data_IF_572735246598
#
_entry.id   IF_572735246598
#
_cell.length_a   1.000
_cell.length_b   1.000
_cell.length_c   1.000
_cell.angle_alpha   90.00
_cell.angle_beta   90.00
_cell.angle_gamma   90.00
#
_symmetry.space_group_name_H-M   'P 1'
#
loop_
_entity.id
_entity.type
_entity.pdbx_description
1 polymer ?
#
# COMPACT_ATOMS: atom_id res chain seq x y z
N UNK A 1 46.11 22.90 -0.93
CA UNK A 1 46.25 23.37 -2.33
C UNK A 1 45.10 23.14 -3.14
N UNK A 2 44.09 24.11 -2.82
CA UNK A 2 43.56 25.32 -4.37
C UNK A 2 43.53 24.07 -5.77
N UNK A 3 42.08 24.83 -6.41
CA UNK A 3 41.45 25.53 -6.30
C UNK A 3 39.86 25.20 -7.58
N UNK A 4 39.27 26.10 -7.05
CA UNK A 4 37.80 26.87 -7.96
C UNK A 4 37.78 26.34 -9.27
N UNK A 5 36.25 26.23 -9.55
CA UNK A 5 35.67 27.11 -10.35
C UNK A 5 35.71 27.96 -11.55
N UNK A 6 34.21 27.75 -12.57
CA UNK A 6 33.49 28.66 -13.08
C UNK A 6 32.59 28.49 -14.02
N UNK A 7 31.01 28.72 -13.85
CA UNK A 7 30.23 30.09 -13.94
C UNK A 7 30.45 30.16 -15.74
N UNK A 8 29.29 30.47 -16.20
CA UNK A 8 28.66 31.14 -16.99
C UNK A 8 26.73 31.10 -17.51
N UNK A 9 26.09 31.99 -17.34
CA UNK A 9 25.59 32.80 -17.39
C UNK A 9 25.41 33.54 -18.61
N UNK A 10 23.76 33.37 -19.43
CA UNK A 10 23.25 34.50 -19.97
C UNK A 10 21.65 34.48 -19.95
N UNK A 11 21.18 35.84 -19.09
CA UNK A 11 20.12 36.35 -19.05
C UNK A 11 19.86 37.77 -19.99
N UNK A 12 18.64 37.91 -20.75
CA UNK A 12 18.65 39.02 -21.61
C UNK A 12 17.34 38.82 -21.86
N UNK A 13 16.48 39.93 -21.67
CA UNK A 13 16.44 41.58 -21.38
C UNK A 13 15.43 42.45 -21.80
N UNK A 14 15.45 43.35 -20.69
CA UNK A 14 14.72 44.76 -20.02
C UNK A 14 13.54 45.35 -20.46
N UNK A 15 13.11 45.72 -19.66
CA UNK A 15 12.86 47.48 -18.87
C UNK A 15 11.87 47.99 -20.06
N UNK A 16 11.40 49.01 -19.45
CA UNK A 16 11.28 50.11 -18.84
C UNK A 16 9.81 50.66 -18.45
N UNK A 17 9.24 51.23 -17.13
CA UNK A 17 9.48 52.79 -16.86
C UNK A 17 8.93 52.92 -15.45
N UNK A 18 8.94 53.27 -14.51
CA UNK A 18 9.39 54.86 -13.59
C UNK A 18 7.83 55.49 -13.77
N UNK A 19 7.45 56.24 -12.35
CA UNK A 19 8.30 56.70 -11.33
C UNK A 19 7.22 57.29 -10.07
N UNK A 20 7.33 57.56 -8.93
CA UNK A 20 6.96 58.22 -7.72
C UNK A 20 6.41 59.37 -7.79
N UNK A 21 5.58 59.52 -6.97
CA UNK A 21 4.82 60.77 -5.95
C UNK A 21 4.35 61.02 -5.52
N UNK A 22 4.21 61.46 -4.02
CA UNK A 22 2.72 61.98 -3.65
C UNK A 22 2.56 63.69 -3.52
N UNK A 23 2.22 63.94 -2.29
CA UNK A 23 0.82 64.76 -2.38
C UNK A 23 0.61 66.14 -2.50
N UNK A 24 -0.03 66.97 -2.31
CA UNK A 24 -0.34 68.33 -1.67
C UNK A 24 -1.99 69.22 -2.37
N UNK A 25 -2.82 69.04 -0.85
CA UNK A 25 -3.71 70.24 -0.65
C UNK A 25 -4.19 71.58 -1.47
N UNK A 26 -5.77 71.76 -1.31
CA UNK A 26 -6.06 73.36 -1.99
C UNK A 26 -7.63 72.91 -1.61
N UNK A 27 -8.07 73.41 -0.42
CA UNK A 27 -8.82 74.90 0.05
C UNK A 27 -10.51 74.89 -0.72
N UNK A 28 -11.65 74.59 0.11
CA UNK A 28 -12.43 75.78 0.26
C UNK A 28 -13.50 75.73 -0.82
N UNK A 29 -14.78 76.35 -0.94
CA UNK A 29 -16.07 76.44 0.35
C UNK A 29 -17.17 76.91 -0.31
N UNK A 30 -18.38 76.51 -0.07
CA UNK A 30 -19.22 77.26 -0.44
C UNK A 30 -20.27 77.58 -1.52
N UNK A 31 -21.46 77.08 -1.79
CA UNK A 31 -22.93 77.84 -2.18
C UNK A 31 -24.07 76.78 -1.75
N UNK A 32 -24.36 76.88 -0.65
CA UNK A 32 -25.86 76.26 -0.42
C UNK A 32 -26.81 78.47 -0.89
N UNK A 33 -27.66 79.01 -0.97
CA UNK A 33 -29.16 77.99 -0.79
C UNK A 33 -29.66 78.49 -1.91
N UNK A 34 -31.12 77.08 -2.03
CA UNK A 34 -32.77 77.41 -1.55
C UNK A 34 -33.08 76.79 -1.86
N UNK A 35 -34.56 77.08 -1.29
CA UNK A 35 -35.59 75.96 -0.71
C UNK A 35 -36.63 75.72 -1.84
N UNK A 36 -36.72 74.33 -2.33
CA UNK A 36 -38.37 74.41 -2.33
C UNK A 36 -38.45 72.70 -2.87
N UNK A 37 -39.24 72.06 -2.08
CA UNK A 37 -39.98 71.17 -1.74
C UNK A 37 -41.32 71.40 -1.71
N UNK A 38 -42.32 70.88 -3.17
CA UNK A 38 -42.48 69.20 -2.74
C UNK A 38 -42.89 67.88 -3.72
N UNK A 39 -42.69 66.81 -3.29
CA UNK A 39 -43.85 65.73 -3.62
C UNK A 39 -43.00 65.50 -5.40
N UNK A 40 -43.19 64.04 -5.14
CA UNK A 40 -43.37 63.31 -6.14
C UNK A 40 -42.21 62.07 -6.90
N UNK A 41 -41.97 61.54 -6.30
CA UNK A 41 -41.46 60.30 -6.86
C UNK A 41 -40.44 59.82 -5.91
N UNK A 42 -41.09 58.77 -4.90
CA UNK A 42 -39.94 58.00 -3.65
C UNK A 42 -41.03 56.65 -3.50
N UNK A 43 -40.68 55.51 -4.09
CA UNK A 43 -41.07 54.57 -4.28
C UNK A 43 -41.39 53.32 -5.01
N UNK A 44 -40.79 53.77 -6.17
CA UNK A 44 -40.64 52.69 -6.85
C UNK A 44 -38.57 52.26 -7.15
N UNK A 45 -37.90 52.95 -6.64
CA UNK A 45 -36.27 53.13 -6.77
C UNK A 45 -36.09 52.23 -5.80
N UNK A 46 -36.71 51.75 -4.33
CA UNK A 46 -36.25 50.53 -3.30
C UNK A 46 -36.72 49.29 -3.97
N UNK A 47 -37.23 48.81 -5.24
CA UNK A 47 -37.37 47.62 -5.77
C UNK A 47 -36.33 47.11 -6.25
N UNK A 48 -35.29 47.66 -6.62
CA UNK A 48 -34.18 47.28 -7.56
C UNK A 48 -33.00 46.22 -7.12
N UNK A 49 -32.89 46.63 -5.61
CA UNK A 49 -31.50 45.83 -5.10
C UNK A 49 -31.47 44.77 -4.32
N UNK A 50 -32.99 43.94 -4.04
CA UNK A 50 -33.01 43.48 -3.33
C UNK A 50 -33.59 41.73 -4.17
N UNK A 51 -33.52 41.73 -5.52
CA UNK A 51 -33.94 40.47 -6.28
C UNK A 51 -32.19 39.87 -7.26
N UNK A 52 -31.39 40.19 -6.65
CA UNK A 52 -30.38 39.42 -7.33
C UNK A 52 -29.70 38.49 -6.35
N UNK A 53 -29.99 38.20 -5.19
CA UNK A 53 -29.62 36.90 -4.80
C UNK A 53 -30.75 35.69 -4.06
N UNK A 54 -32.16 35.97 -4.45
CA UNK A 54 -33.55 35.48 -4.54
C UNK A 54 -33.13 33.76 -5.09
N UNK A 55 -32.14 33.76 -6.02
CA UNK A 55 -32.42 32.37 -6.71
C UNK A 55 -30.57 31.84 -6.24
N UNK A 56 -30.05 32.23 -6.38
CA UNK A 56 -28.31 31.53 -5.88
C UNK A 56 -28.63 31.34 -4.53
N UNK A 57 -28.91 31.77 -3.64
CA UNK A 57 -29.06 31.04 -2.34
C UNK A 57 -29.17 29.62 -2.08
N UNK A 58 -31.14 29.71 -3.00
CA UNK A 58 -31.62 28.52 -2.46
C UNK A 58 -30.38 27.17 -3.34
N UNK A 59 -30.08 27.64 -4.29
CA UNK A 59 -29.13 26.24 -4.68
C UNK A 59 -27.89 26.23 -3.66
N UNK A 60 -27.92 27.16 -2.89
CA UNK A 60 -26.37 26.54 -2.83
C UNK A 60 -26.49 26.14 -1.54
N UNK A 61 -27.49 26.32 -0.32
CA UNK A 61 -28.06 25.52 0.46
C UNK A 61 -28.68 24.12 -0.16
N UNK A 62 -29.28 24.16 -1.21
CA UNK A 62 -29.67 22.50 -1.33
C UNK A 62 -28.82 21.42 -1.47
N UNK A 63 -27.46 22.21 -2.42
CA UNK A 63 -26.51 21.80 -2.79
C UNK A 63 -25.57 20.98 -1.61
N UNK A 64 -25.19 22.12 -0.81
CA UNK A 64 -25.22 22.10 0.53
C UNK A 64 -25.66 21.14 1.66
N UNK A 65 -26.71 20.84 1.47
CA UNK A 65 -27.81 20.25 2.33
C UNK A 65 -27.80 18.96 1.63
N UNK A 66 -27.84 18.26 0.63
CA UNK A 66 -27.58 17.25 -0.23
C UNK A 66 -26.16 16.59 -0.02
N UNK A 67 -25.23 17.63 -0.19
CA UNK A 67 -23.53 17.14 0.26
C UNK A 67 -23.30 16.61 1.81
N UNK A 68 -24.81 17.40 2.54
CA UNK A 68 -24.27 17.27 4.17
C UNK A 68 -25.19 15.60 4.31
N UNK A 69 -26.45 15.61 3.72
CA UNK A 69 -26.91 14.18 3.99
C UNK A 69 -25.90 13.19 3.26
N UNK A 70 -24.99 13.15 2.65
CA UNK A 70 -24.29 12.32 1.77
C UNK A 70 -23.24 11.78 3.00
N UNK A 71 -22.45 13.10 3.68
CA UNK A 71 -21.62 13.12 4.65
C UNK A 71 -21.77 13.42 6.10
N UNK A 72 -23.09 12.95 6.56
CA UNK A 72 -23.88 12.71 8.05
C UNK A 72 -23.80 11.03 8.23
N UNK A 73 -23.12 10.20 8.62
CA UNK A 73 -23.22 9.34 9.39
C UNK A 73 -24.28 9.12 10.19
N UNK A 74 -25.62 8.98 9.51
CA UNK A 74 -26.59 8.70 10.78
C UNK A 74 -26.54 6.90 11.56
N UNK A 75 -24.87 7.04 12.72
CA UNK A 75 -24.67 6.43 13.38
C UNK A 75 -25.79 6.93 14.26
N UNK A 76 -26.78 6.13 14.82
CA UNK A 76 -27.47 6.28 16.27
C UNK A 76 -26.37 5.32 17.17
N UNK A 77 -25.67 6.17 17.99
CA UNK A 77 -24.36 5.28 19.16
C UNK A 77 -24.85 4.29 18.83
N UNK A 78 -23.90 3.30 18.32
CA UNK A 78 -24.44 1.86 18.36
C UNK A 78 -24.06 1.30 19.84
N UNK A 79 -24.88 0.97 20.72
CA UNK A 79 -25.07 0.25 21.88
C UNK A 79 -23.76 -0.61 21.83
N UNK A 80 -22.84 -0.88 22.11
CA UNK A 80 -21.80 -1.65 22.35
C UNK A 80 -22.02 -2.66 21.90
N UNK A 81 -21.71 -2.71 20.84
CA UNK A 81 -21.88 -4.29 20.04
C UNK A 81 -20.37 -4.64 20.60
N UNK A 82 -20.27 -5.73 21.03
CA UNK A 82 -19.05 -6.34 21.21
C UNK A 82 -18.32 -6.85 20.39
N UNK A 83 -17.25 -5.88 19.70
CA UNK A 83 -16.21 -6.51 18.59
C UNK A 83 -15.95 -7.88 19.15
N UNK A 84 -16.56 -8.52 19.04
CA UNK A 84 -16.15 -10.43 19.34
C UNK A 84 -15.33 -10.22 17.99
N UNK A 85 -14.11 -9.47 17.50
CA UNK A 85 -13.20 -10.31 17.34
C UNK A 85 -12.57 -11.74 17.71
N UNK A 86 -13.69 -12.81 17.31
CA UNK A 86 -13.32 -13.89 17.44
C UNK A 86 -12.47 -14.48 17.26
N UNK A 87 -11.13 -14.75 17.70
CA UNK A 87 -9.86 -15.52 17.75
C UNK A 87 -10.58 -16.55 16.98
N UNK A 88 -10.37 -16.54 15.87
CA UNK A 88 -10.80 -18.49 15.02
C UNK A 88 -9.87 -18.95 16.20
N UNK A 89 -10.51 -19.97 16.82
CA UNK A 89 -9.19 -20.90 17.46
C UNK A 89 -9.10 -21.90 16.27
N UNK A 90 -7.45 -21.69 15.97
CA UNK A 90 -6.71 -22.32 15.22
C UNK A 90 -5.99 -23.74 15.74
N UNK A 91 -5.47 -24.64 15.31
CA UNK A 91 -5.22 -25.60 15.86
C UNK A 91 -3.77 -25.38 16.00
N UNK A 92 -3.44 -25.83 17.09
CA UNK A 92 -1.77 -25.68 17.56
C UNK A 92 -0.95 -26.85 18.03
N UNK A 93 -1.98 -28.30 17.09
CA UNK A 93 -1.13 -29.22 17.08
C UNK A 93 -0.20 -29.20 16.97
N UNK A 94 0.88 -29.96 17.05
CA UNK A 94 2.47 -30.14 16.12
C UNK A 94 2.01 -30.97 14.81
N UNK A 95 2.66 -30.15 13.76
CA UNK A 95 2.88 -30.57 12.81
C UNK A 95 3.79 -31.89 12.26
N UNK A 96 3.91 -32.69 11.55
CA UNK A 96 4.60 -33.88 11.39
C UNK A 96 5.75 -33.39 10.01
N UNK A 97 6.49 -33.49 9.76
CA UNK A 97 7.96 -32.99 9.35
C UNK A 97 8.98 -33.80 9.13
N UNK A 98 9.76 -34.22 8.34
CA UNK A 98 10.88 -34.64 8.17
C UNK A 98 11.77 -33.73 8.09
N UNK A 99 13.25 -34.44 8.53
CA UNK A 99 14.26 -33.42 9.14
C UNK A 99 15.33 -33.55 8.47
N UNK A 100 15.76 -34.09 7.59
CA UNK A 100 16.86 -34.47 6.63
C UNK A 100 18.39 -33.56 6.96
N UNK A 101 19.43 -34.47 7.49
CA UNK A 101 20.02 -34.01 8.06
C UNK A 101 20.90 -32.73 7.04
N UNK A 102 21.45 -32.11 7.00
CA UNK A 102 21.76 -31.03 6.02
C UNK A 102 23.27 -30.73 6.58
N UNK A 103 23.86 -30.29 5.21
CA UNK A 103 25.26 -29.17 4.77
C UNK A 103 25.34 -28.61 5.91
N UNK A 104 26.67 -28.26 6.17
CA UNK A 104 26.69 -26.71 7.28
C UNK A 104 26.49 -25.25 6.59
N UNK A 105 26.56 -25.12 5.13
CA UNK A 105 26.30 -24.03 4.44
C UNK A 105 24.67 -24.17 4.16
N UNK A 106 23.83 -24.74 3.97
CA UNK A 106 22.33 -25.05 3.91
C UNK A 106 21.49 -24.92 5.36
N UNK A 107 22.48 -25.84 6.70
CA UNK A 107 21.89 -25.47 7.62
C UNK A 107 22.21 -24.02 8.50
N UNK A 108 22.46 -23.46 8.01
CA UNK A 108 22.85 -22.10 8.21
C UNK A 108 22.09 -21.06 7.70
N UNK A 109 21.64 -21.16 6.74
CA UNK A 109 20.79 -20.72 5.58
C UNK A 109 19.48 -20.62 6.02
N UNK A 110 19.36 -21.83 5.96
CA UNK A 110 17.97 -22.12 6.83
C UNK A 110 17.71 -22.03 8.33
N UNK A 111 18.22 -21.75 9.46
CA UNK A 111 18.10 -20.99 10.41
C UNK A 111 17.86 -19.63 10.15
N UNK A 112 18.70 -18.95 9.25
CA UNK A 112 18.60 -17.96 9.05
C UNK A 112 16.96 -17.32 8.59
N UNK A 113 16.61 -17.79 7.42
CA UNK A 113 15.57 -17.98 6.68
C UNK A 113 14.50 -18.47 8.10
N UNK A 114 14.54 -19.18 8.64
CA UNK A 114 13.35 -19.79 9.54
C UNK A 114 13.12 -18.69 10.97
N UNK A 115 14.41 -17.90 10.95
CA UNK A 115 14.55 -16.98 12.42
C UNK A 115 13.86 -15.60 11.36
N UNK A 116 13.24 -15.42 9.80
CA UNK A 116 12.74 -14.46 9.57
C UNK A 116 11.48 -14.43 8.76
N UNK A 117 11.36 -15.93 9.11
CA UNK A 117 9.85 -15.71 8.90
C UNK A 117 8.59 -15.73 9.62
N UNK A 118 7.66 -14.97 9.25
CA UNK A 118 6.46 -14.05 10.29
C UNK A 118 5.97 -15.30 10.61
N UNK A 119 5.23 -14.83 11.77
CA UNK A 119 4.48 -15.36 13.06
C UNK A 119 2.92 -15.98 12.06
N UNK A 120 2.66 -15.32 11.40
CA UNK A 120 1.67 -15.85 10.65
C UNK A 120 1.68 -15.61 9.05
N UNK A 121 1.45 -16.21 8.04
CA UNK A 121 0.86 -16.23 6.70
C UNK A 121 -0.46 -15.70 6.12
N UNK A 122 -0.88 -14.91 6.23
CA UNK A 122 -1.92 -13.87 5.84
C UNK A 122 -2.78 -13.96 7.56
N UNK A 123 -4.03 -15.19 7.33
CA UNK A 123 -4.57 -15.57 8.55
C UNK A 123 -4.50 -16.85 9.07
N UNK A 124 -3.19 -17.30 8.44
CA UNK A 124 -2.72 -18.88 9.35
C UNK A 124 -1.33 -18.17 10.38
N UNK A 125 -1.88 -18.56 10.99
CA UNK A 125 -0.95 -18.65 12.38
C UNK A 125 0.40 -19.97 12.03
N UNK A 126 1.39 -19.35 12.81
CA UNK A 126 2.70 -20.36 12.78
C UNK A 126 2.48 -21.24 13.59
N UNK A 127 2.17 -22.73 13.30
CA UNK A 127 2.33 -23.71 14.55
C UNK A 127 3.66 -24.94 14.59
N UNK A 128 4.01 -25.16 15.73
CA UNK A 128 5.19 -26.03 16.25
C UNK A 128 5.11 -27.25 14.69
N UNK A 129 6.53 -27.65 14.59
CA UNK A 129 7.05 -28.80 13.74
C UNK A 129 7.13 -30.02 14.98
N UNK A 130 6.69 -31.29 14.41
CA UNK A 130 7.64 -32.52 15.05
C UNK A 130 9.31 -32.50 14.91
N UNK A 131 9.87 -31.94 14.28
CA UNK A 131 11.03 -32.15 13.95
C UNK A 131 11.41 -31.02 12.57
N UNK A 132 13.17 -30.80 13.13
CA UNK A 132 13.90 -29.27 12.46
C UNK A 132 12.82 -28.28 12.83
N UNK A 133 12.89 -27.52 13.63
CA UNK A 133 12.10 -26.60 13.42
C UNK A 133 13.40 -24.89 13.55
N UNK A 134 14.82 -25.28 13.05
CA UNK A 134 15.68 -25.06 12.35
C UNK A 134 15.73 -25.04 10.91
N UNK A 135 14.97 -25.39 10.61
CA UNK A 135 14.54 -25.87 9.02
C UNK A 135 12.94 -26.02 8.60
N UNK A 136 12.45 -26.06 9.23
CA UNK A 136 11.15 -26.40 8.93
C UNK A 136 9.79 -25.65 9.61
N UNK A 137 8.96 -25.01 8.65
CA UNK A 137 7.95 -24.49 9.40
C UNK A 137 6.41 -24.46 9.36
N UNK A 138 5.32 -23.93 9.40
CA UNK A 138 3.90 -24.54 9.32
C UNK A 138 3.23 -23.85 9.99
N UNK A 139 2.21 -23.64 9.19
CA UNK A 139 1.14 -22.54 9.52
C UNK A 139 -0.30 -23.35 8.91
N UNK A 140 -0.98 -22.46 10.24
CA UNK A 140 -2.75 -22.67 9.69
C UNK A 140 -2.97 -24.31 10.36
N UNK A 141 -4.57 -24.92 9.73
CA UNK A 141 -4.88 -26.09 9.38
C UNK A 141 -6.22 -26.25 8.70
N UNK A 142 -5.79 -27.03 7.43
CA UNK A 142 -4.44 -27.99 7.15
C UNK A 142 -3.42 -26.83 7.38
N UNK A 143 -2.54 -28.14 7.69
CA UNK A 143 -0.85 -27.14 7.06
C UNK A 143 -0.27 -26.71 6.13
N UNK A 144 -0.05 -25.71 6.01
CA UNK A 144 1.02 -25.30 5.20
C UNK A 144 2.02 -25.40 5.17
N UNK A 145 2.73 -26.29 4.79
CA UNK A 145 4.47 -26.21 5.24
C UNK A 145 5.78 -25.66 3.95
N UNK A 146 6.37 -25.03 4.95
CA UNK A 146 7.90 -24.63 4.58
C UNK A 146 8.84 -25.36 5.00
N UNK A 147 9.48 -25.86 3.97
CA UNK A 147 10.77 -26.89 4.49
C UNK A 147 12.04 -26.49 3.59
N UNK A 148 13.00 -25.82 4.26
CA UNK A 148 14.60 -25.40 3.75
C UNK A 148 15.47 -26.67 3.84
N UNK A 149 16.07 -26.45 2.51
CA UNK A 149 17.57 -27.86 2.37
C UNK A 149 16.56 -28.95 2.05
N UNK A 150 17.16 -30.13 1.71
CA UNK A 150 17.03 -31.61 1.09
C UNK A 150 17.42 -31.47 -0.46
N UNK A 151 17.03 -32.61 -0.69
CA UNK A 151 17.50 -32.76 -2.31
C UNK A 151 17.04 -32.29 -2.95
N UNK A 152 17.76 -31.58 -3.76
CA UNK A 152 17.77 -30.42 -4.78
C UNK A 152 16.73 -31.86 -6.21
N UNK A 153 14.86 -31.47 -6.56
CA UNK A 153 14.32 -32.46 -7.25
C UNK A 153 14.88 -31.76 -8.89
N UNK A 154 15.27 -33.15 -9.76
CA UNK A 154 15.05 -32.47 -11.12
C UNK A 154 14.30 -32.33 -11.37
N UNK A 155 14.66 -30.74 -12.39
CA UNK A 155 13.14 -30.26 -13.35
C UNK A 155 13.18 -30.37 -14.61
N UNK A 156 12.29 -30.42 -15.75
CA UNK A 156 12.37 -30.91 -17.05
C UNK A 156 12.66 -29.18 -17.20
N UNK A 157 13.32 -29.15 -18.33
CA UNK A 157 13.86 -27.63 -19.11
C UNK A 157 12.56 -26.96 -19.53
N UNK A 158 11.54 -28.13 -20.01
CA UNK A 158 10.34 -27.27 -20.54
C UNK A 158 9.26 -26.63 -19.51
N UNK A 159 9.04 -27.16 -18.11
CA UNK A 159 8.26 -26.96 -17.01
C UNK A 159 8.34 -25.16 -17.10
N UNK A 160 7.22 -24.73 -17.23
CA UNK A 160 6.72 -23.64 -16.50
C UNK A 160 7.24 -22.99 -14.88
N UNK A 161 8.00 -22.04 -15.14
CA UNK A 161 8.07 -21.18 -13.83
C UNK A 161 7.58 -20.29 -13.55
N UNK A 162 6.87 -19.45 -12.28
CA UNK A 162 6.48 -18.04 -11.90
C UNK A 162 7.20 -17.94 -10.65
N UNK A 163 7.54 -16.50 -11.48
CA UNK A 163 8.13 -15.51 -10.54
C UNK A 163 7.07 -14.52 -9.33
N UNK A 164 7.55 -14.81 -8.28
CA UNK A 164 6.53 -14.28 -7.23
C UNK A 164 7.45 -13.31 -6.12
N UNK A 165 7.32 -12.35 -6.01
CA UNK A 165 8.30 -11.38 -5.40
C UNK A 165 9.68 -11.85 -5.71
N UNK A 166 10.29 -12.05 -6.57
CA UNK A 166 11.70 -11.86 -7.70
C UNK A 166 12.18 -13.22 -6.90
N UNK A 167 11.85 -14.26 -6.43
CA UNK A 167 11.52 -15.60 -6.34
C UNK A 167 11.02 -16.84 -7.06
N UNK A 168 12.15 -17.41 -8.23
CA UNK A 168 11.48 -18.09 -8.24
C UNK A 168 10.74 -19.53 -8.39
N UNK A 169 9.85 -20.09 -9.19
CA UNK A 169 9.06 -21.19 -7.79
C UNK A 169 8.78 -22.40 -9.39
N UNK A 170 8.87 -23.40 -9.37
CA UNK A 170 8.24 -24.37 -9.86
C UNK A 170 6.98 -24.93 -9.26
N UNK A 171 6.17 -25.44 -9.59
CA UNK A 171 4.95 -26.17 -9.31
C UNK A 171 4.83 -27.09 -10.05
N UNK A 172 4.49 -27.82 -8.79
CA UNK A 172 4.12 -29.66 -8.27
C UNK A 172 2.83 -29.41 -8.30
N UNK A 173 1.69 -30.32 -9.14
CA UNK A 173 0.17 -30.52 -8.62
C UNK A 173 0.05 -31.69 -7.69
N UNK A 174 0.02 -32.17 -6.63
CA UNK A 174 -0.59 -33.37 -6.53
C UNK A 174 -1.66 -33.34 -5.76
N UNK A 175 -2.07 -34.64 -5.41
CA UNK A 175 -3.32 -35.28 -5.01
C UNK A 175 -3.94 -34.23 -4.37
N UNK A 176 -3.57 -34.01 -3.22
CA UNK A 176 -3.88 -33.16 -1.92
C UNK A 176 -3.27 -32.27 -1.74
N UNK A 177 -2.08 -31.71 -2.41
CA UNK A 177 -1.50 -30.11 -2.38
C UNK A 177 -0.90 -29.99 -3.33
N UNK A 178 -0.51 -28.12 -3.67
CA UNK A 178 0.22 -27.91 -4.84
C UNK A 178 2.17 -27.69 -3.68
N UNK A 179 2.57 -28.17 -4.33
CA UNK A 179 4.32 -28.26 -3.84
C UNK A 179 5.13 -27.09 -4.26
N UNK A 180 5.08 -26.08 -4.29
CA UNK A 180 6.21 -25.10 -4.83
C UNK A 180 7.69 -25.20 -4.26
N UNK A 181 8.93 -25.39 -5.41
CA UNK A 181 10.32 -25.68 -5.23
C UNK A 181 10.58 -23.81 -6.11
N UNK A 182 11.60 -23.47 -4.95
CA UNK A 182 12.49 -21.86 -5.56
C UNK A 182 13.73 -22.98 -6.32
N UNK A 183 13.93 -22.47 -7.57
CA UNK A 183 14.76 -23.21 -8.44
C UNK A 183 15.73 -21.98 -8.60
N UNK A 184 16.28 -20.79 -7.98
CA UNK A 184 17.18 -19.90 -8.14
C UNK A 184 17.61 -19.13 -7.10
N UNK A 185 17.70 -20.15 -5.70
CA UNK A 185 18.15 -20.59 -4.50
C UNK A 185 19.31 -20.99 -4.76
N UNK A 186 20.44 -20.91 -3.69
CA UNK A 186 21.37 -22.12 -3.20
C UNK A 186 21.39 -22.88 -2.58
N UNK A 187 20.07 -22.77 -1.60
CA UNK A 187 19.40 -23.54 -1.30
C UNK A 187 18.10 -23.92 -1.37
N UNK A 188 17.48 -25.67 -1.52
CA UNK A 188 15.60 -25.64 -1.70
C UNK A 188 15.00 -25.39 -0.92
N UNK A 189 14.05 -24.30 -1.27
CA UNK A 189 12.89 -23.85 -0.28
C UNK A 189 11.73 -24.57 -1.31
N UNK A 190 11.21 -25.56 -0.43
CA UNK A 190 9.49 -26.20 -0.39
C UNK A 190 8.14 -25.71 0.32
N UNK A 191 7.43 -25.38 -0.60
CA UNK A 191 6.48 -24.48 0.24
C UNK A 191 4.88 -25.49 -0.23
N UNK A 192 4.86 -26.39 0.64
CA UNK A 192 3.28 -27.17 0.36
C UNK A 192 2.23 -26.63 0.93
N UNK A 193 1.34 -26.21 -0.07
CA UNK A 193 0.01 -25.47 0.23
C UNK A 193 -0.73 -26.98 -0.43
N UNK A 194 -2.00 -26.81 1.23
CA UNK A 194 -3.08 -27.80 0.77
C UNK A 194 -4.17 -27.54 -0.15
N UNK A 195 -4.64 -28.14 -0.64
CA UNK A 195 -5.60 -28.16 -2.10
C UNK A 195 -6.64 -27.19 -1.08
N UNK A 196 -7.03 -27.51 -0.09
CA UNK A 196 -8.15 -26.45 0.53
C UNK A 196 -7.83 -24.89 0.31
N UNK A 197 -6.57 -24.30 0.17
CA UNK A 197 -5.81 -22.87 -0.22
C UNK A 197 -5.89 -22.90 -1.43
N UNK A 198 -6.84 -22.45 -1.88
CA UNK A 198 -7.41 -22.50 -3.22
C UNK A 198 -5.91 -20.94 -4.14
N UNK A 199 -5.48 -21.23 -5.40
CA UNK A 199 -4.61 -20.62 -6.08
C UNK A 199 -3.37 -20.67 -4.86
N UNK A 200 -2.50 -21.45 -5.14
CA UNK A 200 -1.09 -21.67 -4.49
C UNK A 200 -0.27 -20.49 -4.26
N UNK A 201 0.17 -19.73 -5.20
CA UNK A 201 0.89 -18.81 -5.50
C UNK A 201 0.28 -17.89 -5.02
N UNK A 202 -0.61 -17.75 -4.96
CA UNK A 202 -1.04 -15.92 -3.52
C UNK A 202 -0.60 -16.36 -2.17
N UNK A 203 -0.05 -17.35 -1.68
CA UNK A 203 0.53 -17.43 -0.57
C UNK A 203 1.89 -17.46 -0.34
N UNK A 204 2.09 -17.26 -1.25
CA UNK A 204 3.70 -17.34 -1.75
C UNK A 204 4.51 -15.69 -1.58
N UNK A 205 4.06 -14.73 -1.45
CA UNK A 205 4.45 -13.01 -1.53
C UNK A 205 5.37 -12.91 -0.36
N UNK A 206 4.87 -13.12 1.16
CA UNK A 206 5.05 -12.68 2.35
C UNK A 206 6.32 -14.04 2.39
N UNK A 207 6.72 -15.22 2.07
CA UNK A 207 7.68 -15.94 2.38
C UNK A 207 8.72 -15.40 1.24
N UNK A 208 8.27 -15.29 0.21
CA UNK A 208 9.46 -14.95 -0.98
C UNK A 208 9.87 -13.82 -0.85
N UNK A 209 9.54 -13.06 0.14
CA UNK A 209 10.58 -11.41 0.43
C UNK A 209 11.06 -12.16 1.44
N UNK A 210 10.97 -12.81 2.41
CA UNK A 210 11.70 -13.25 3.57
C UNK A 210 12.98 -14.64 3.02
N UNK A 211 12.86 -15.33 1.72
CA UNK A 211 13.58 -15.89 0.98
C UNK A 211 14.48 -15.10 0.55
N UNK A 212 13.96 -14.00 -0.17
CA UNK A 212 15.05 -12.89 -0.83
C UNK A 212 16.00 -11.91 0.06
N UNK A 213 15.42 -11.94 1.42
CA UNK A 213 16.58 -10.87 2.70
C UNK A 213 17.24 -12.02 3.38
N UNK A 214 17.09 -13.84 3.46
CA UNK A 214 17.92 -14.37 4.15
C UNK A 214 18.54 -15.69 3.12
N UNK A 215 17.96 -16.09 2.02
CA UNK A 215 18.75 -16.89 1.02
C UNK A 215 19.47 -16.45 -0.36
N UNK A 216 20.58 -16.63 -0.51
CA UNK A 216 21.39 -15.80 -1.93
C UNK A 216 20.33 -16.82 -2.73
N UNK A 217 20.79 -16.05 -3.99
CA UNK A 217 20.18 -16.79 -5.19
C UNK A 217 21.40 -17.83 -5.48
N UNK A 218 21.22 -18.46 -6.51
CA UNK A 218 22.11 -20.01 -6.73
C UNK A 218 21.63 -20.65 -7.85
N UNK A 219 22.40 -21.46 -8.07
CA UNK A 219 21.97 -22.59 -9.04
C UNK A 219 22.12 -21.54 -11.02
N UNK A 220 21.87 -23.06 -11.55
CA UNK A 220 21.48 -21.99 -13.34
C UNK A 220 19.51 -21.53 -13.35
N UNK A 221 19.78 -20.61 -13.07
CA UNK A 221 18.51 -19.69 -13.14
C UNK A 221 17.33 -19.58 -14.91
N UNK A 222 16.31 -20.93 -14.81
CA UNK A 222 15.98 -20.77 -15.94
C UNK A 222 15.56 -20.08 -16.97
N UNK A 223 15.22 -20.19 -18.03
CA UNK A 223 15.21 -18.70 -18.93
C UNK A 223 13.68 -17.64 -18.45
N UNK A 224 12.67 -18.90 -17.88
CA UNK A 224 11.44 -18.68 -17.64
C UNK A 224 11.41 -17.39 -16.50
N UNK A 225 13.02 -17.42 -15.78
CA UNK A 225 12.68 -17.20 -14.84
C UNK A 225 13.54 -14.84 -14.75
N UNK A 226 12.91 -14.46 -15.58
CA UNK A 226 13.12 -12.75 -15.61
C UNK A 226 13.05 -12.32 -14.66
N UNK A 227 14.33 -11.72 -14.06
CA UNK A 227 14.20 -10.95 -12.96
C UNK A 227 13.77 -9.01 -13.32
#
# INVERSE_FOLDING_TARGET
MTTSSSALDDDGARDAADGTSEPADGNRESTDPAAAAPAGRDRTMRGAALLATLIALPITLLVAMLAFSKLSPDTPAAAPTPSATTARVQSTTPVEMAAPALAARPATVCRALLSQLPASIRDLAQRPVTAGPEQNAAYGDPALTVACGGTEPAFPSTDEVWTVNRVCWHLAEQADAAVLSTVDRETLITVRVPRSYEQPLQWLPTISSTIVASVPSGGAIPSGCQR
#
